data_IF_196019337391
#
_entry.id   IF_196019337391
#
_cell.length_a   1.000
_cell.length_b   1.000
_cell.length_c   1.000
_cell.angle_alpha   90.00
_cell.angle_beta   90.00
_cell.angle_gamma   90.00
#
_symmetry.space_group_name_H-M   'P 1'
#
loop_
_entity.id
_entity.type
_entity.pdbx_description
1 polymer ?
#
# COMPACT_ATOMS: atom_id res chain seq x y z
N UNK A 1 16.70 -12.06 3.81
CA UNK A 1 16.42 -11.95 2.32
C UNK A 1 17.70 -11.02 1.67
N UNK A 2 18.49 -11.56 0.43
CA UNK A 2 19.47 -11.08 -0.01
C UNK A 2 19.19 -9.44 -0.46
N UNK A 3 20.14 -8.61 -0.45
CA UNK A 3 19.48 -7.31 -1.43
C UNK A 3 19.27 -7.38 -2.41
N UNK A 4 20.05 -8.42 -3.10
CA UNK A 4 19.48 -8.08 -5.19
C UNK A 4 17.89 -8.44 -5.04
N UNK A 5 17.46 -9.76 -3.91
CA UNK A 5 16.49 -10.14 -3.97
C UNK A 5 15.59 -8.53 -3.49
N UNK A 6 15.54 -8.29 -2.63
CA UNK A 6 14.92 -7.26 -1.79
C UNK A 6 14.73 -5.98 -2.57
N UNK A 7 15.67 -5.73 -3.74
CA UNK A 7 15.41 -4.45 -4.70
C UNK A 7 14.67 -5.08 -5.88
N UNK A 8 14.78 -6.37 -6.55
CA UNK A 8 13.96 -7.07 -7.36
C UNK A 8 12.68 -7.12 -6.80
N UNK A 9 12.44 -7.26 -5.94
CA UNK A 9 10.76 -7.40 -5.24
C UNK A 9 10.56 -6.35 -5.20
N UNK A 10 11.21 -4.62 -5.15
CA UNK A 10 10.63 -3.65 -5.22
C UNK A 10 10.34 -3.10 -6.19
N UNK A 11 11.24 -3.19 -7.31
CA UNK A 11 10.61 -2.88 -8.83
C UNK A 11 9.87 -3.50 -9.24
N UNK A 12 9.87 -5.09 -9.23
CA UNK A 12 8.93 -6.04 -9.56
C UNK A 12 6.86 -5.04 -8.70
N UNK A 13 7.27 -5.31 -7.56
CA UNK A 13 5.77 -4.59 -6.99
C UNK A 13 5.78 -2.59 -7.77
N UNK A 14 6.11 -2.08 -8.01
CA UNK A 14 6.52 -0.75 -8.63
C UNK A 14 5.70 -0.90 -9.58
N UNK A 15 6.54 -1.92 -10.91
CA UNK A 15 6.11 -1.83 -11.96
C UNK A 15 4.34 -2.47 -12.12
N UNK A 16 4.23 -3.44 -11.20
CA UNK A 16 2.93 -4.11 -11.26
C UNK A 16 1.65 -2.91 -11.07
N UNK A 17 2.00 -2.06 -10.01
CA UNK A 17 0.91 -0.88 -9.49
C UNK A 17 0.91 -0.02 -10.81
N UNK A 18 2.47 0.38 -11.55
CA UNK A 18 2.32 1.00 -12.79
C UNK A 18 1.36 0.98 -13.40
N UNK A 19 1.23 -0.65 -14.03
CA UNK A 19 0.52 -1.01 -14.96
C UNK A 19 -0.96 -0.87 -14.45
N UNK A 20 -1.13 -1.44 -12.80
CA UNK A 20 -2.85 -1.48 -13.01
C UNK A 20 -2.84 0.27 -12.35
N UNK A 21 -2.34 0.69 -12.04
CA UNK A 21 -2.24 2.63 -12.57
C UNK A 21 -3.05 3.09 -13.91
N UNK A 22 -2.32 2.79 -14.96
CA UNK A 22 -2.91 2.70 -15.88
C UNK A 22 -3.90 2.21 -16.52
N UNK A 23 -4.53 0.74 -16.05
CA UNK A 23 -5.54 -0.01 -16.08
C UNK A 23 -6.58 0.69 -15.57
N UNK A 24 -6.81 0.85 -14.42
CA UNK A 24 -7.66 1.33 -13.61
C UNK A 24 -8.26 2.88 -14.19
N UNK A 25 -7.48 3.74 -14.67
CA UNK A 25 -7.80 4.80 -15.30
C UNK A 25 -8.34 4.74 -16.81
N UNK A 26 -7.77 3.90 -17.53
CA UNK A 26 -8.60 3.55 -18.46
C UNK A 26 -9.66 3.06 -18.70
N UNK A 27 -10.07 1.82 -18.13
CA UNK A 27 -11.46 1.13 -16.97
C UNK A 27 -12.78 2.37 -16.81
N UNK A 28 -11.75 3.09 -15.70
CA UNK A 28 -13.15 4.18 -15.34
C UNK A 28 -13.25 5.82 -16.37
N UNK A 29 -12.25 5.94 -16.88
CA UNK A 29 -12.07 7.01 -17.91
C UNK A 29 -13.53 5.98 -19.23
N UNK A 30 -13.22 4.98 -19.84
CA UNK A 30 -14.06 4.45 -20.99
C UNK A 30 -15.14 3.96 -19.89
N UNK A 31 -15.30 3.28 -18.61
CA UNK A 31 -17.16 3.19 -18.30
C UNK A 31 -17.70 4.44 -17.76
N UNK A 32 -16.78 5.78 -17.88
CA UNK A 32 -17.83 7.02 -17.05
C UNK A 32 -18.04 7.63 -18.53
N UNK A 33 -17.25 7.56 -19.55
CA UNK A 33 -17.80 8.01 -20.84
C UNK A 33 -19.11 7.19 -21.35
N UNK A 34 -19.25 5.68 -21.03
CA UNK A 34 -20.41 4.86 -21.71
C UNK A 34 -21.21 5.16 -20.89
N UNK A 35 -20.89 5.47 -19.34
CA UNK A 35 -22.35 5.96 -18.69
C UNK A 35 -22.89 7.45 -19.09
N UNK A 36 -22.24 8.34 -19.57
CA UNK A 36 -22.47 9.55 -20.00
C UNK A 36 -23.11 9.73 -21.33
N UNK A 37 -22.46 8.77 -22.05
CA UNK A 37 -23.52 8.60 -23.97
C UNK A 37 -24.34 7.94 -23.63
N UNK A 38 -25.21 7.03 -22.69
CA UNK A 38 -26.23 5.85 -22.78
C UNK A 38 -27.19 6.61 -21.48
N UNK A 39 -26.78 8.18 -21.12
CA UNK A 39 -28.24 8.42 -20.17
C UNK A 39 -28.28 7.58 -19.57
N UNK A 40 -27.98 6.40 -18.79
CA UNK A 40 -28.30 5.54 -17.63
C UNK A 40 -27.92 5.57 -16.38
N UNK A 41 -29.69 6.08 -15.99
CA UNK A 41 -29.77 6.24 -14.36
C UNK A 41 -29.89 4.99 -13.87
N UNK A 42 -28.87 4.85 -12.60
CA UNK A 42 -29.23 4.16 -11.97
C UNK A 42 -30.03 4.63 -10.52
N UNK A 43 -31.04 3.42 -10.37
CA UNK A 43 -32.11 4.10 -9.57
C UNK A 43 -32.54 5.35 -8.95
N UNK A 44 -32.57 6.32 -10.30
CA UNK A 44 -33.48 7.75 -10.31
C UNK A 44 -31.81 8.92 -10.49
N UNK A 45 -30.00 8.14 -10.02
CA UNK A 45 -29.00 9.04 -9.76
C UNK A 45 -28.89 9.66 -10.79
N UNK A 46 -28.81 10.92 -11.01
CA UNK A 46 -28.09 11.68 -12.33
C UNK A 46 -27.22 11.00 -13.01
N UNK A 47 -26.69 11.03 -14.64
CA UNK A 47 -26.17 10.13 -15.18
C UNK A 47 -24.43 11.13 -15.30
N UNK A 48 -24.77 12.16 -15.13
CA UNK A 48 -23.61 13.00 -14.85
C UNK A 48 -22.99 13.25 -13.83
N UNK A 49 -23.76 12.96 -12.14
CA UNK A 49 -22.66 12.72 -10.91
C UNK A 49 -22.39 11.36 -11.32
N UNK A 50 -22.65 10.34 -12.22
CA UNK A 50 -22.23 8.71 -12.19
C UNK A 50 -21.02 8.66 -12.58
N UNK A 51 -20.78 9.84 -13.99
CA UNK A 51 -19.76 9.95 -14.39
C UNK A 51 -18.57 10.53 -14.32
N UNK A 52 -19.16 11.26 -13.45
CA UNK A 52 -17.69 11.90 -13.09
C UNK A 52 -17.04 11.55 -11.68
N UNK A 53 -18.24 10.59 -10.86
CA UNK A 53 -17.85 9.74 -9.65
C UNK A 53 -16.71 8.85 -9.99
N UNK A 54 -17.31 8.16 -11.54
CA UNK A 54 -16.32 6.96 -12.19
C UNK A 54 -14.69 7.60 -12.47
N UNK A 55 -14.97 9.03 -12.95
CA UNK A 55 -13.76 9.87 -13.45
C UNK A 55 -12.95 10.25 -12.71
N UNK A 56 -13.28 11.00 -11.82
CA UNK A 56 -12.87 11.32 -10.26
C UNK A 56 -11.97 9.75 -9.42
N UNK A 57 -12.84 8.77 -9.36
CA UNK A 57 -12.28 7.39 -8.55
C UNK A 57 -11.56 7.25 -9.29
N UNK A 58 -11.21 6.63 -10.46
CA UNK A 58 -9.94 6.42 -12.05
C UNK A 58 -8.96 7.28 -11.79
N UNK A 59 -9.25 8.44 -11.87
CA UNK A 59 -8.40 9.62 -11.51
C UNK A 59 -7.06 9.62 -10.07
N UNK A 60 -8.48 9.48 -9.15
CA UNK A 60 -7.53 9.37 -7.72
C UNK A 60 -6.93 8.01 -7.27
N UNK A 61 -7.32 7.01 -7.74
CA UNK A 61 -6.67 5.97 -8.12
C UNK A 61 -5.62 5.73 -8.62
N UNK A 62 -5.82 6.18 -9.91
CA UNK A 62 -4.31 6.18 -10.65
C UNK A 62 -3.10 6.29 -9.85
N UNK A 63 -3.47 8.05 -9.64
CA UNK A 63 -2.10 8.70 -8.85
C UNK A 63 -2.34 8.00 -7.25
N UNK A 64 -3.05 7.56 -6.87
CA UNK A 64 -2.76 6.96 -5.75
C UNK A 64 -1.35 5.48 -5.88
N UNK A 65 -2.14 4.96 -6.25
CA UNK A 65 -0.89 3.74 -7.19
C UNK A 65 0.26 4.35 -8.09
N UNK A 66 0.26 5.13 -8.59
CA UNK A 66 1.74 5.85 -9.35
C UNK A 66 2.73 6.39 -7.92
N UNK A 67 1.69 6.95 -6.84
CA UNK A 67 2.56 7.08 -5.71
C UNK A 67 3.17 6.03 -5.08
N UNK A 68 2.55 5.22 -4.81
CA UNK A 68 2.96 4.10 -4.57
C UNK A 68 4.08 3.45 -5.38
N UNK A 69 3.95 3.04 -6.69
CA UNK A 69 5.10 2.54 -7.66
C UNK A 69 6.66 3.81 -7.60
N UNK A 70 5.83 4.71 -7.32
CA UNK A 70 7.31 5.53 -6.96
C UNK A 70 7.85 5.60 -5.06
N UNK A 71 7.33 5.27 -4.37
CA UNK A 71 7.72 5.12 -3.44
C UNK A 71 8.60 3.59 -2.93
N UNK A 72 8.09 2.77 -3.90
CA UNK A 72 9.13 1.60 -4.02
C UNK A 72 10.19 1.42 -4.97
N UNK A 73 9.87 2.27 -5.91
CA UNK A 73 11.26 2.63 -6.79
C UNK A 73 12.12 3.43 -6.22
N UNK A 74 11.57 4.21 -5.10
CA UNK A 74 13.39 5.11 -4.18
C UNK A 74 13.60 4.47 -3.28
N UNK A 75 12.52 3.64 -2.70
CA UNK A 75 12.97 2.14 -1.52
C UNK A 75 13.90 1.05 -2.13
N UNK A 76 13.98 0.54 -3.53
CA UNK A 76 14.42 -0.34 -4.31
C UNK A 76 16.01 0.56 -4.63
N UNK A 77 16.09 1.80 -5.29
CA UNK A 77 17.09 2.61 -5.36
C UNK A 77 18.42 2.66 -3.89
N UNK A 78 17.74 3.80 -3.11
CA UNK A 78 18.14 3.63 -1.77
C UNK A 78 18.62 2.41 -1.00
N UNK A 79 17.77 1.43 -1.57
CA UNK A 79 17.63 0.32 -0.66
C UNK A 79 17.59 0.64 0.98
N UNK A 80 16.56 1.54 1.21
CA UNK A 80 16.56 2.08 2.92
C UNK A 80 15.01 2.08 2.77
N UNK A 81 14.22 1.50 3.93
CA UNK A 81 12.89 1.23 4.12
C UNK A 81 11.98 2.60 4.19
N UNK A 82 10.82 2.49 3.36
CA UNK A 82 9.95 3.51 3.14
C UNK A 82 9.80 4.22 5.14
N UNK A 83 9.86 5.16 5.01
CA UNK A 83 9.86 6.18 6.02
C UNK A 83 8.38 6.32 6.22
N UNK A 84 8.26 6.39 7.87
CA UNK A 84 6.85 6.25 8.70
C UNK A 84 6.07 6.90 7.47
N UNK A 85 5.96 7.71 6.79
CA UNK A 85 4.62 8.21 5.64
C UNK A 85 4.70 7.41 4.66
N UNK A 86 5.29 7.13 4.25
CA UNK A 86 5.10 6.14 2.80
C UNK A 86 5.02 4.26 3.07
N UNK A 87 5.45 3.99 4.14
CA UNK A 87 4.89 2.96 5.31
C UNK A 87 3.31 2.82 5.31
N UNK A 88 2.71 3.84 5.86
CA UNK A 88 1.18 4.29 5.81
C UNK A 88 1.00 4.05 4.61
N UNK A 89 0.99 4.58 3.54
CA UNK A 89 0.60 4.57 2.04
C UNK A 89 0.71 3.29 1.83
N UNK A 90 1.77 2.67 1.48
CA UNK A 90 1.69 1.52 0.89
C UNK A 90 1.08 0.23 1.99
N UNK A 91 0.76 0.53 3.02
CA UNK A 91 -0.02 -0.06 3.82
C UNK A 91 -1.61 0.04 3.67
N UNK A 92 -2.02 1.34 3.05
CA UNK A 92 -3.65 1.48 2.64
C UNK A 92 -3.32 1.01 1.69
N UNK A 93 -2.67 1.14 0.43
CA UNK A 93 -1.99 0.54 -1.00
C UNK A 93 -2.76 -1.40 -0.56
N UNK A 94 -2.21 -2.06 0.63
CA UNK A 94 -2.64 -3.38 0.30
C UNK A 94 -3.57 -3.44 1.18
N UNK A 95 -4.21 -2.63 1.82
CA UNK A 95 -5.95 -2.74 2.22
C UNK A 95 -6.46 -2.61 1.30
N UNK A 96 -6.11 -1.64 0.55
CA UNK A 96 -7.09 -1.31 -0.78
C UNK A 96 -7.26 -3.08 -1.64
N UNK A 97 -6.31 -3.54 -2.05
CA UNK A 97 -5.87 -4.51 -2.75
C UNK A 97 -6.28 -6.25 -1.72
N UNK A 98 -6.31 -5.99 -0.58
CA UNK A 98 -6.84 -6.99 -0.13
C UNK A 98 -8.66 -6.96 -0.58
N UNK A 99 -9.09 -5.98 -0.18
CA UNK A 99 -10.83 -5.78 -0.82
C UNK A 99 -11.05 -6.01 -1.52
N UNK A 100 -10.42 -5.59 -2.64
CA UNK A 100 -10.68 -6.12 -4.05
C UNK A 100 -10.20 -7.52 -4.40
N UNK A 101 -9.31 -8.00 -3.93
CA UNK A 101 -9.35 -9.36 -3.62
C UNK A 101 -10.42 -10.35 -3.00
N UNK A 102 -10.83 -9.63 -2.09
CA UNK A 102 -12.04 -10.73 -1.75
C UNK A 102 -13.50 -10.70 -2.75
N UNK A 103 -13.43 -9.06 -3.27
CA UNK A 103 -14.58 -8.72 -4.28
C UNK A 103 -14.43 -9.63 -5.51
N UNK A 104 -13.27 -9.40 -5.73
CA UNK A 104 -12.63 -9.78 -6.97
C UNK A 104 -12.94 -12.06 -7.12
N UNK A 105 -12.76 -12.36 -6.10
CA UNK A 105 -12.89 -14.56 -5.74
C UNK A 105 -14.48 -14.54 -5.69
N UNK A 106 -15.48 -13.69 -4.93
CA UNK A 106 -16.54 -13.73 -5.71
C UNK A 106 -17.08 -13.61 -7.44
N UNK A 107 -16.61 -12.00 -7.75
CA UNK A 107 -17.83 -11.33 -8.34
C UNK A 107 -16.93 -11.52 -10.11
N UNK A 108 -15.56 -12.11 -10.07
CA UNK A 108 -14.77 -11.75 -11.14
C UNK A 108 -14.33 -13.53 -11.18
N UNK A 109 -13.71 -13.61 -11.07
CA UNK A 109 -13.24 -15.04 -11.14
C UNK A 109 -11.91 -14.82 -10.03
N UNK A 110 -11.30 -16.63 -10.48
CA UNK A 110 -9.87 -17.15 -9.78
C UNK A 110 -9.09 -16.51 -10.11
N UNK A 111 -8.46 -15.93 -11.61
CA UNK A 111 -7.48 -15.48 -12.00
C UNK A 111 -7.02 -14.04 -11.65
N UNK A 112 -8.42 -13.38 -11.56
CA UNK A 112 -8.72 -12.08 -10.93
C UNK A 112 -7.97 -11.83 -9.55
N UNK A 113 -8.33 -12.97 -8.97
CA UNK A 113 -8.36 -12.80 -7.81
C UNK A 113 -6.67 -13.04 -7.38
N UNK A 114 -5.92 -14.23 -7.71
CA UNK A 114 -4.75 -14.54 -7.94
C UNK A 114 -3.83 -13.70 -8.57
N UNK A 115 -4.32 -12.59 -9.35
CA UNK A 115 -3.64 -11.58 -9.92
C UNK A 115 -3.72 -10.76 -8.64
N UNK A 116 -4.65 -10.14 -8.25
CA UNK A 116 -4.38 -8.86 -6.51
C UNK A 116 -3.79 -9.39 -5.69
N UNK A 117 -3.68 -11.16 -5.30
CA UNK A 117 -2.94 -11.57 -4.45
C UNK A 117 -1.15 -11.65 -4.58
N UNK A 118 -1.32 -11.64 -5.46
CA UNK A 118 0.59 -11.72 -6.45
C UNK A 118 0.94 -10.51 -5.93
N UNK A 119 0.08 -9.13 -6.34
CA UNK A 119 -0.03 -7.85 -6.17
C UNK A 119 0.48 -7.53 -4.69
N UNK A 120 -0.71 -8.06 -4.28
CA UNK A 120 -0.51 -7.88 -2.33
C UNK A 120 0.59 -8.49 -1.64
N UNK A 121 0.79 -9.55 -1.91
CA UNK A 121 1.86 -10.37 -1.86
C UNK A 121 3.68 -9.89 -1.97
N UNK A 122 3.12 -9.03 -3.36
CA UNK A 122 4.96 -8.45 -3.44
C UNK A 122 4.63 -7.15 -2.60
N UNK A 123 3.48 -6.23 -2.63
CA UNK A 123 3.37 -5.14 -1.39
C UNK A 123 3.80 -5.61 -0.66
N UNK A 124 3.34 -6.16 0.80
CA UNK A 124 3.65 -6.93 1.41
C UNK A 124 5.45 -7.48 2.00
N UNK A 125 5.82 -8.27 0.86
CA UNK A 125 6.84 -8.86 1.03
C UNK A 125 7.95 -7.54 0.95
N UNK A 126 7.85 -6.63 0.59
CA UNK A 126 8.39 -5.42 0.52
C UNK A 126 7.91 -4.38 1.91
N UNK A 127 7.13 -4.33 2.72
CA UNK A 127 6.75 -4.00 3.87
C UNK A 127 7.72 -4.99 5.03
N UNK A 128 7.63 -6.12 4.95
CA UNK A 128 8.63 -6.61 5.65
C UNK A 128 9.95 -6.82 5.42
N UNK A 129 10.47 -7.02 4.19
CA UNK A 129 12.03 -6.84 3.96
C UNK A 129 12.34 -5.53 4.09
N UNK A 130 11.85 -4.34 3.66
CA UNK A 130 12.13 -2.99 3.95
C UNK A 130 11.65 -2.21 5.42
N UNK A 131 11.56 -3.22 6.61
CA UNK A 131 10.31 -3.10 7.75
C UNK A 131 11.77 -2.36 8.82
N UNK A 132 11.10 -1.51 9.18
CA UNK A 132 12.12 -1.13 10.55
C UNK A 132 13.24 -2.44 11.33
N UNK A 133 14.19 -2.66 11.12
CA UNK A 133 14.85 -3.40 13.03
C UNK A 133 13.48 -2.90 14.14
N UNK A 134 13.50 -3.81 14.42
CA UNK A 134 12.52 -3.28 15.76
C UNK A 134 13.27 -2.23 16.66
N UNK A 135 12.70 -0.77 16.83
CA UNK A 135 13.03 0.23 17.48
C UNK A 135 13.81 0.05 18.63
N UNK A 136 15.28 0.05 18.21
CA UNK A 136 15.84 -0.29 20.10
C UNK A 136 15.04 0.44 20.57
N UNK A 137 14.72 -0.26 21.83
CA UNK A 137 13.87 -0.16 22.90
C UNK A 137 14.28 1.89 23.59
N UNK A 138 13.00 2.32 23.16
CA UNK A 138 13.54 3.66 23.44
C UNK A 138 13.22 3.90 25.04
N UNK A 139 14.83 4.51 25.13
CA UNK A 139 15.45 4.74 26.40
C UNK A 139 14.82 5.00 27.25
N UNK A 140 13.52 4.37 27.82
CA UNK A 140 13.25 4.42 29.31
C UNK A 140 13.78 3.13 30.25
N UNK A 141 15.71 3.08 29.92
CA UNK A 141 15.98 2.42 31.67
C UNK A 141 15.20 3.46 32.68
N UNK A 142 14.18 2.97 33.23
CA UNK A 142 14.11 4.01 34.82
C UNK A 142 15.65 3.87 35.18
N UNK A 143 15.85 4.87 36.18
CA UNK A 143 17.39 4.99 37.00
C UNK A 143 17.10 3.62 37.79
N UNK A 144 17.23 2.46 37.89
CA UNK A 144 18.01 1.39 38.94
C UNK A 144 18.27 2.19 40.61
N UNK A 145 16.64 2.55 41.04
CA UNK A 145 16.88 3.19 42.52
C UNK A 145 18.27 2.40 43.33
N UNK A 146 18.98 2.79 42.87
CA UNK A 146 20.48 2.34 43.99
C UNK A 146 19.73 2.35 45.46
N UNK A 147 19.45 1.12 45.98
CA UNK A 147 19.02 0.79 47.52
C UNK A 147 20.41 1.51 48.28
N UNK A 148 20.18 2.04 49.63
CA UNK A 148 20.65 3.05 50.53
C UNK A 148 22.29 1.75 50.88
N UNK A 149 23.34 1.92 50.21
CA UNK A 149 24.57 1.58 50.92
C UNK A 149 24.47 1.34 52.72
N UNK A 150 24.87 0.08 52.67
CA UNK A 150 25.16 -0.59 54.22
C UNK A 150 26.42 0.44 54.96
N UNK A 151 25.90 1.36 56.09
CA UNK A 151 26.76 1.84 57.16
C UNK A 151 27.62 1.12 57.51
N UNK A 152 28.82 1.87 57.47
CA UNK A 152 30.28 1.06 58.27
C UNK A 152 29.48 0.53 59.75
N UNK A 153 30.04 -0.24 60.42
CA UNK A 153 30.04 -0.53 61.89
C UNK A 153 31.18 0.08 62.40
N UNK A 154 30.90 0.96 63.53
CA UNK A 154 31.82 1.25 63.82
C UNK A 154 32.66 0.63 65.49
N UNK A 155 34.21 0.28 65.55
CA UNK A 155 35.37 -0.74 66.36
C UNK A 155 34.46 -0.71 67.48
#
# INVERSE_FOLDING_TARGET
MSVVVRRLVAFLAALVLAVEAVGIVIINVVLGTVVKNQDMSLAGTDPEAMSKGTWVLGGVSGVFLLLCAVLLVVAGIRDRGPGRVGRIVLICCAVVHGVLGALTVGLVGWTAFACMMVTLALIVLVLVAYGAEPAARSGKAAPEAAGPEPEPEPA
#
